data_IF_946783092385
#
_entry.id   IF_946783092385
#
_cell.length_a   1.000
_cell.length_b   1.000
_cell.length_c   1.000
_cell.angle_alpha   90.00
_cell.angle_beta   90.00
_cell.angle_gamma   90.00
#
_symmetry.space_group_name_H-M   'P 1'
#
loop_
_entity.id
_entity.type
_entity.pdbx_description
1 polymer ?
#
# COMPACT_ATOMS: atom_id res chain seq x y z
N UNK A 1 -28.44 5.11 -34.35
CA UNK A 1 -27.23 4.76 -33.48
C UNK A 1 -26.25 5.14 -34.75
N UNK A 2 -26.31 5.98 -36.07
CA UNK A 2 -25.27 5.81 -37.26
C UNK A 2 -25.56 7.62 -37.29
N UNK A 3 -25.41 8.82 -36.97
CA UNK A 3 -25.38 10.13 -36.86
C UNK A 3 -24.19 10.51 -36.13
N UNK A 4 -23.28 9.80 -35.60
CA UNK A 4 -22.32 10.89 -35.01
C UNK A 4 -20.70 9.63 -35.31
N UNK A 5 -20.65 10.03 -36.24
CA UNK A 5 -19.28 9.98 -36.88
C UNK A 5 -18.63 10.57 -38.05
N UNK A 6 -18.27 12.17 -37.24
CA UNK A 6 -17.71 12.87 -38.06
C UNK A 6 -16.18 12.54 -38.01
N UNK A 7 -15.99 12.31 -39.60
CA UNK A 7 -14.56 12.00 -39.89
C UNK A 7 -13.60 13.57 -39.60
N UNK A 8 -12.60 13.41 -38.86
CA UNK A 8 -11.66 14.17 -38.63
C UNK A 8 -10.73 14.22 -39.71
N UNK A 9 -11.02 14.81 -40.72
CA UNK A 9 -9.92 15.36 -41.46
C UNK A 9 -8.80 16.40 -40.68
N UNK A 10 -7.28 15.61 -40.60
CA UNK A 10 -6.41 16.05 -40.21
C UNK A 10 -6.41 16.23 -38.99
N UNK A 11 -5.45 15.73 -37.48
CA UNK A 11 -5.25 15.23 -36.76
C UNK A 11 -4.01 16.05 -36.47
N UNK A 12 -3.25 17.09 -36.59
CA UNK A 12 -2.42 18.18 -36.50
C UNK A 12 -3.21 19.39 -36.33
N UNK A 13 -4.18 19.52 -37.07
CA UNK A 13 -4.67 21.37 -36.68
C UNK A 13 -5.26 21.62 -35.21
N UNK A 14 -5.13 20.62 -33.86
CA UNK A 14 -5.76 20.74 -32.49
C UNK A 14 -4.18 21.07 -31.98
N UNK A 15 -3.09 21.73 -32.32
CA UNK A 15 -2.22 22.11 -31.64
C UNK A 15 -2.39 23.63 -30.59
N UNK A 16 -3.05 23.89 -30.53
CA UNK A 16 -3.51 25.45 -30.14
C UNK A 16 -4.68 25.22 -29.46
N UNK A 17 -6.07 23.64 -28.92
CA UNK A 17 -6.75 23.96 -28.30
C UNK A 17 -6.49 22.89 -26.86
N UNK A 18 -6.79 23.44 -26.21
CA UNK A 18 -6.23 22.84 -24.73
C UNK A 18 -7.28 22.35 -24.35
N UNK A 19 -7.38 21.05 -23.34
CA UNK A 19 -9.04 20.10 -22.99
C UNK A 19 -10.16 21.36 -22.15
N UNK A 20 -9.35 22.35 -22.02
CA UNK A 20 -10.77 23.21 -21.16
C UNK A 20 -11.14 24.24 -22.84
N UNK A 21 -10.51 24.68 -23.58
CA UNK A 21 -11.20 25.16 -25.09
C UNK A 21 -12.52 24.38 -25.64
N UNK A 22 -11.77 22.83 -25.78
CA UNK A 22 -12.58 21.52 -26.22
C UNK A 22 -13.85 21.86 -25.47
N UNK A 23 -13.50 21.67 -23.99
CA UNK A 23 -14.68 21.27 -22.94
C UNK A 23 -15.74 23.18 -23.15
N UNK A 24 -15.06 24.18 -22.52
CA UNK A 24 -15.68 25.10 -23.17
C UNK A 24 -16.65 25.42 -24.60
N UNK A 25 -16.23 24.84 -25.73
CA UNK A 25 -16.72 25.01 -26.62
C UNK A 25 -18.18 24.42 -26.69
N UNK A 26 -17.96 23.18 -26.30
CA UNK A 26 -19.00 21.85 -25.99
C UNK A 26 -19.81 22.48 -25.22
N UNK A 27 -20.03 23.66 -24.37
CA UNK A 27 -20.60 23.73 -22.73
C UNK A 27 -20.14 23.00 -21.64
N UNK A 28 -19.67 22.05 -22.05
CA UNK A 28 -19.42 20.89 -21.05
C UNK A 28 -18.92 21.59 -19.40
N UNK A 29 -18.45 22.38 -19.57
CA UNK A 29 -18.03 23.05 -18.33
C UNK A 29 -18.85 24.14 -17.74
N UNK A 30 -20.02 23.62 -17.58
CA UNK A 30 -21.30 24.34 -16.99
C UNK A 30 -21.58 23.39 -15.36
N UNK A 31 -21.58 24.00 -14.67
CA UNK A 31 -21.66 23.85 -12.99
C UNK A 31 -22.39 22.86 -12.77
N UNK A 32 -23.92 22.03 -13.58
CA UNK A 32 -24.56 20.62 -13.48
C UNK A 32 -23.74 19.56 -14.35
N UNK A 33 -22.87 20.49 -15.57
CA UNK A 33 -22.50 19.13 -16.00
C UNK A 33 -21.35 18.51 -15.36
N UNK A 34 -21.00 19.73 -14.92
CA UNK A 34 -19.04 19.44 -13.96
C UNK A 34 -19.40 18.48 -12.80
N UNK A 35 -20.58 18.93 -12.23
CA UNK A 35 -21.39 18.20 -10.76
C UNK A 35 -21.51 16.47 -11.46
N UNK A 36 -22.27 16.12 -12.75
CA UNK A 36 -22.84 15.27 -13.41
C UNK A 36 -21.14 14.26 -13.52
N UNK A 37 -19.72 14.58 -14.16
CA UNK A 37 -18.86 14.05 -14.26
C UNK A 37 -17.84 14.02 -13.33
N UNK A 38 -18.49 14.88 -12.09
CA UNK A 38 -17.57 14.66 -10.89
C UNK A 38 -17.82 13.37 -9.97
N UNK A 39 -19.68 13.62 -10.37
CA UNK A 39 -19.80 12.37 -9.23
C UNK A 39 -19.84 10.74 -9.94
N UNK A 40 -18.56 10.59 -10.38
CA UNK A 40 -18.11 8.94 -10.18
C UNK A 40 -18.10 8.56 -8.58
N UNK A 41 -19.39 8.63 -7.94
CA UNK A 41 -19.38 8.53 -6.26
C UNK A 41 -19.02 7.13 -6.52
N UNK A 42 -17.71 6.89 -6.05
CA UNK A 42 -17.57 5.38 -5.36
C UNK A 42 -18.70 5.46 -4.38
N UNK A 43 -19.68 5.09 -3.81
CA UNK A 43 -19.93 4.93 -2.03
C UNK A 43 -19.17 3.95 -1.46
N UNK A 44 -18.28 4.88 -1.05
CA UNK A 44 -17.36 4.13 0.05
C UNK A 44 -18.53 4.43 0.94
N UNK A 45 -19.54 2.84 1.55
CA UNK A 45 -20.30 2.56 2.70
C UNK A 45 -19.41 3.02 3.48
N UNK A 46 -20.10 2.81 4.70
CA UNK A 46 -19.72 2.89 6.05
C UNK A 46 -18.35 2.07 6.30
N UNK A 47 -17.65 3.15 6.90
CA UNK A 47 -16.11 2.73 6.99
C UNK A 47 -15.30 1.15 6.23
N UNK A 48 -16.38 -0.13 6.77
CA UNK A 48 -16.32 -1.31 7.11
C UNK A 48 -16.70 -2.18 5.79
N UNK A 49 -17.61 -1.46 4.99
CA UNK A 49 -18.09 -1.91 3.36
C UNK A 49 -17.48 -2.64 2.64
N UNK A 50 -17.43 -3.19 1.94
CA UNK A 50 -16.63 -3.72 0.50
C UNK A 50 -16.97 -2.71 -0.64
N UNK A 51 -15.73 -2.53 -0.98
CA UNK A 51 -15.78 -1.87 -2.26
C UNK A 51 -16.66 -2.10 -3.36
N UNK A 52 -17.37 -0.83 -4.01
CA UNK A 52 -18.01 -0.90 -5.02
C UNK A 52 -18.17 -0.44 -6.23
N UNK A 53 -18.30 -0.75 -7.15
CA UNK A 53 -18.74 0.65 -9.06
C UNK A 53 -19.68 1.51 -8.63
N UNK A 54 -19.68 2.65 -9.36
CA UNK A 54 -20.80 3.27 -9.72
C UNK A 54 -22.18 2.74 -9.71
N UNK A 55 -22.18 1.45 -10.09
CA UNK A 55 -23.79 0.99 -9.91
C UNK A 55 -24.00 -0.19 -9.06
N UNK A 56 -22.94 -0.27 -7.92
CA UNK A 56 -23.01 -1.05 -6.67
C UNK A 56 -22.46 -2.40 -6.66
N UNK A 57 -22.00 -2.95 -7.34
CA UNK A 57 -21.23 -4.29 -8.04
C UNK A 57 -19.94 -3.86 -7.28
N UNK A 58 -20.07 -4.91 -6.52
CA UNK A 58 -18.70 -5.13 -5.58
C UNK A 58 -17.53 -5.99 -6.95
N UNK A 59 -16.22 -4.90 -6.24
CA UNK A 59 -14.96 -5.16 -7.21
C UNK A 59 -13.92 -6.13 -6.11
N UNK A 60 -12.46 -6.61 -7.04
CA UNK A 60 -11.16 -6.23 -5.85
C UNK A 60 -10.35 -5.02 -7.00
N UNK A 61 -10.02 -4.14 -6.69
CA UNK A 61 -9.55 -2.51 -6.79
C UNK A 61 -8.04 -3.50 -7.63
N UNK A 62 -7.73 -2.96 -9.05
CA UNK A 62 -6.32 -3.43 -9.24
C UNK A 62 -5.60 -2.89 -9.02
N UNK A 63 -5.44 -1.50 -8.04
CA UNK A 63 -4.90 -0.66 -7.25
C UNK A 63 -4.73 -1.44 -6.03
N UNK A 64 -5.33 -2.40 -5.14
CA UNK A 64 -5.10 -3.08 -4.27
C UNK A 64 -4.13 -3.95 -4.22
N UNK A 65 -4.14 -4.50 -5.56
CA UNK A 65 -3.35 -5.96 -5.94
C UNK A 65 -2.04 -5.18 -6.40
N UNK A 66 -1.87 -4.48 -7.01
CA UNK A 66 -0.71 -3.53 -7.42
C UNK A 66 -0.16 -3.04 -6.24
N UNK A 67 -0.65 -2.34 -5.28
CA UNK A 67 -0.49 -2.39 -3.80
C UNK A 67 0.85 -3.21 -3.54
N UNK A 68 0.08 -4.17 -3.49
CA UNK A 68 0.77 -5.85 -2.90
C UNK A 68 2.05 -6.18 -3.84
N UNK A 69 1.68 -5.89 -5.15
CA UNK A 69 2.77 -6.07 -6.21
C UNK A 69 4.14 -5.03 -6.11
N UNK A 70 3.62 -3.82 -6.05
CA UNK A 70 5.18 -2.79 -5.34
C UNK A 70 5.12 -3.33 -3.87
N UNK A 71 4.91 -3.72 -3.01
CA UNK A 71 5.49 -4.23 -1.79
C UNK A 71 6.86 -4.92 -2.02
N UNK A 72 5.80 -6.51 -2.87
CA UNK A 72 6.78 -7.52 -3.07
C UNK A 72 7.87 -7.24 -3.76
N UNK A 73 7.91 -5.75 -4.69
CA UNK A 73 9.14 -5.60 -5.69
C UNK A 73 10.02 -4.97 -4.70
N UNK A 74 9.80 -3.86 -4.24
CA UNK A 74 10.13 -3.54 -3.09
C UNK A 74 10.94 -4.45 -2.00
N UNK A 75 10.57 -5.18 -1.54
CA UNK A 75 10.90 -6.32 -0.35
C UNK A 75 12.05 -6.82 -1.26
N UNK A 76 11.73 -7.50 -2.50
CA UNK A 76 12.45 -8.22 -3.49
C UNK A 76 14.42 -7.62 -3.65
N UNK A 77 13.69 -6.27 -4.03
CA UNK A 77 14.75 -5.46 -4.26
C UNK A 77 15.73 -5.08 -3.09
N UNK A 78 15.23 -4.92 -1.86
CA UNK A 78 16.20 -4.48 -0.35
C UNK A 78 16.67 -5.65 0.06
N UNK A 79 15.72 -6.74 0.03
CA UNK A 79 16.90 -8.02 -0.19
C UNK A 79 17.76 -8.63 -0.32
N UNK A 80 17.57 -8.43 -2.28
CA UNK A 80 19.16 -8.48 -2.60
C UNK A 80 19.96 -7.68 -2.37
N UNK A 81 20.08 -6.01 -2.15
CA UNK A 81 20.86 -5.29 -1.94
C UNK A 81 21.45 -6.05 -0.12
N UNK A 82 20.38 -5.90 0.71
CA UNK A 82 21.10 -6.96 1.89
C UNK A 82 21.82 -8.15 1.67
N UNK A 83 21.82 -8.69 0.59
CA UNK A 83 22.25 -9.62 0.40
C UNK A 83 23.62 -9.83 -0.27
N UNK A 84 23.62 -8.53 -1.21
CA UNK A 84 25.19 -8.37 -1.99
C UNK A 84 26.07 -7.49 -1.02
N UNK A 85 25.42 -6.51 -0.37
CA UNK A 85 26.05 -4.96 0.39
C UNK A 85 25.23 -4.89 1.32
N UNK A 86 25.08 -5.73 2.40
CA UNK A 86 24.55 -5.30 3.47
C UNK A 86 24.95 -3.87 4.38
N UNK A 87 26.54 -3.41 4.82
CA UNK A 87 26.72 -1.99 4.94
C UNK A 87 26.07 -1.07 4.12
N UNK A 88 25.66 -0.99 2.94
CA UNK A 88 24.60 -0.35 2.51
C UNK A 88 23.42 -0.60 2.91
N UNK A 89 22.95 -0.95 3.04
CA UNK A 89 21.43 -2.15 3.58
C UNK A 89 21.54 -1.45 4.64
N UNK A 90 22.22 -1.56 6.17
CA UNK A 90 22.21 -0.91 7.25
C UNK A 90 22.60 0.65 7.15
N UNK A 91 23.45 1.32 6.39
CA UNK A 91 23.78 2.41 6.30
C UNK A 91 22.39 3.22 5.65
N UNK A 92 22.01 2.93 4.68
CA UNK A 92 20.95 3.95 3.84
C UNK A 92 19.45 3.57 4.38
N UNK A 93 19.27 2.41 4.74
CA UNK A 93 17.79 1.96 5.22
C UNK A 93 17.71 2.21 6.36
N UNK A 94 18.36 1.00 7.37
CA UNK A 94 18.14 0.85 8.53
C UNK A 94 18.50 2.75 9.30
N UNK A 95 20.06 2.76 9.37
CA UNK A 95 20.13 4.58 9.61
C UNK A 95 19.33 5.80 9.18
N UNK A 96 18.67 5.36 8.31
CA UNK A 96 17.46 6.44 7.76
C UNK A 96 16.10 6.43 8.77
N UNK A 97 15.57 4.59 8.78
CA UNK A 97 14.68 4.97 9.61
C UNK A 97 14.97 5.06 11.06
N UNK A 98 15.68 4.94 11.79
CA UNK A 98 16.74 5.06 13.32
C UNK A 98 16.71 6.37 13.31
N UNK A 99 17.17 7.16 12.17
CA UNK A 99 17.08 8.73 12.59
C UNK A 99 15.84 9.69 12.57
N UNK A 100 15.16 9.06 11.64
CA UNK A 100 13.17 8.99 11.15
C UNK A 100 12.84 8.68 12.48
N UNK A 101 12.63 7.52 13.28
CA UNK A 101 11.91 7.26 14.68
C UNK A 101 12.85 8.39 15.62
N UNK A 102 14.37 8.69 15.47
CA UNK A 102 14.90 9.56 16.79
C UNK A 102 13.69 10.61 16.58
N UNK A 103 13.68 11.23 15.48
CA UNK A 103 12.99 12.63 15.02
C UNK A 103 11.81 12.97 15.58
N UNK A 104 11.05 11.92 15.27
CA UNK A 104 9.69 11.64 15.62
C UNK A 104 9.36 11.47 17.18
N UNK A 105 10.58 10.98 17.86
CA UNK A 105 10.49 10.64 19.23
C UNK A 105 10.44 12.01 19.80
N UNK A 106 11.52 12.73 19.43
CA UNK A 106 11.64 14.33 19.87
C UNK A 106 10.51 15.12 19.96
N UNK A 107 9.55 14.98 18.70
CA UNK A 107 8.96 15.90 18.18
C UNK A 107 7.99 14.72 19.35
N UNK A 108 7.23 14.14 19.39
CA UNK A 108 6.38 13.29 20.50
C UNK A 108 6.09 13.53 21.67
N UNK A 109 7.47 13.91 21.96
CA UNK A 109 7.62 14.65 23.49
C UNK A 109 7.27 16.30 23.79
N UNK A 110 7.73 16.74 23.05
CA UNK A 110 7.61 17.87 22.96
C UNK A 110 5.93 18.35 22.62
N UNK A 111 5.05 17.54 21.78
CA UNK A 111 4.02 17.27 21.91
C UNK A 111 3.06 17.27 23.55
N UNK A 112 4.10 15.95 24.13
CA UNK A 112 3.09 15.54 25.58
C UNK A 112 3.69 16.75 26.31
N UNK A 113 4.43 17.51 26.22
CA UNK A 113 4.61 18.80 27.47
C UNK A 113 4.04 19.92 26.79
N UNK A 114 3.53 20.33 26.27
CA UNK A 114 3.06 21.22 25.22
C UNK A 114 1.37 21.11 25.87
N UNK A 115 1.21 20.04 25.84
CA UNK A 115 -0.76 19.17 26.33
C UNK A 115 -0.54 19.72 27.58
N UNK A 116 0.52 19.27 28.50
CA UNK A 116 0.63 19.18 29.97
C UNK A 116 0.84 20.73 30.79
N UNK A 117 0.97 21.48 29.56
CA UNK A 117 1.13 22.90 29.55
C UNK A 117 0.06 23.28 29.55
N UNK A 118 -1.14 22.83 28.75
CA UNK A 118 -1.96 23.37 27.78
C UNK A 118 -1.59 24.26 26.94
N UNK A 119 -0.66 24.21 26.31
CA UNK A 119 -0.46 25.03 25.36
C UNK A 119 -1.00 24.70 23.81
N UNK A 120 -2.31 25.01 24.08
CA UNK A 120 -2.60 24.60 22.78
C UNK A 120 -2.57 24.46 21.24
N UNK A 121 -2.00 25.83 21.20
CA UNK A 121 -0.90 26.35 19.80
C UNK A 121 0.01 25.95 19.54
N UNK A 122 1.31 25.43 20.38
CA UNK A 122 2.10 24.28 20.13
C UNK A 122 1.89 23.11 20.31
N UNK A 123 0.95 22.27 20.56
CA UNK A 123 0.79 21.10 20.50
C UNK A 123 0.13 20.57 19.38
N UNK A 124 -0.55 21.72 18.26
CA UNK A 124 -1.23 21.88 17.22
C UNK A 124 -0.21 21.62 16.29
N UNK A 125 0.74 22.76 16.52
CA UNK A 125 2.18 22.51 15.43
C UNK A 125 3.12 21.53 15.89
N UNK A 126 3.65 21.02 16.54
CA UNK A 126 3.97 19.59 16.95
C UNK A 126 2.86 18.76 16.45
N UNK A 127 1.51 18.55 16.20
CA UNK A 127 0.98 17.18 16.02
C UNK A 127 0.87 17.21 14.40
N UNK A 128 0.94 18.42 13.82
CA UNK A 128 1.12 18.61 12.53
C UNK A 128 2.97 18.48 11.99
N UNK A 129 3.89 18.72 12.61
CA UNK A 129 4.97 18.38 12.39
C UNK A 129 5.49 16.35 12.56
N UNK A 130 4.90 16.11 13.36
CA UNK A 130 4.45 14.53 13.30
C UNK A 130 3.87 14.06 12.13
N UNK A 131 2.25 14.51 11.76
CA UNK A 131 1.59 13.75 10.81
C UNK A 131 2.77 14.07 9.49
N UNK A 132 3.33 14.88 9.42
CA UNK A 132 4.62 15.30 7.88
C UNK A 132 6.15 14.11 8.28
N UNK A 133 6.43 13.99 9.15
CA UNK A 133 7.07 13.24 9.67
C UNK A 133 7.13 11.59 9.28
N UNK A 134 5.67 11.21 9.51
CA UNK A 134 5.08 10.08 9.05
C UNK A 134 4.70 10.06 7.63
N UNK A 135 4.20 11.02 7.08
CA UNK A 135 4.09 10.93 5.26
C UNK A 135 5.37 10.77 4.48
N UNK A 136 6.85 11.51 5.35
CA UNK A 136 7.62 11.76 5.06
C UNK A 136 8.23 10.16 4.77
N UNK A 137 7.85 9.36 6.28
CA UNK A 137 8.65 7.64 6.44
C UNK A 137 8.61 7.43 5.34
N UNK A 138 7.35 6.97 5.12
CA UNK A 138 7.28 6.12 4.44
C UNK A 138 7.49 6.95 2.53
N UNK A 139 7.60 7.84 2.43
CA UNK A 139 7.73 8.44 1.11
C UNK A 139 9.69 8.20 0.94
N UNK A 140 9.90 8.46 2.20
CA UNK A 140 11.85 8.30 2.10
C UNK A 140 12.44 6.93 2.19
N UNK A 141 11.31 6.14 2.66
CA UNK A 141 11.86 4.81 2.17
C UNK A 141 11.24 4.04 1.14
N UNK A 142 10.52 4.21 0.75
CA UNK A 142 9.61 3.58 -0.52
C UNK A 142 9.92 4.15 -1.95
N UNK A 143 10.13 5.53 -1.90
CA UNK A 143 10.22 6.01 -3.26
C UNK A 143 11.84 6.70 -3.11
N UNK A 144 12.42 7.08 -2.28
CA UNK A 144 13.73 7.62 -2.18
C UNK A 144 14.80 6.65 -2.80
N UNK A 145 14.52 4.99 -2.41
CA UNK A 145 15.30 4.34 -2.71
C UNK A 145 15.07 3.48 -3.72
N UNK A 146 13.52 3.60 -4.11
CA UNK A 146 13.53 2.46 -5.13
C UNK A 146 13.71 2.99 -6.10
N UNK A 147 13.64 4.50 -6.44
CA UNK A 147 13.75 5.23 -7.32
C UNK A 147 15.15 5.73 -7.23
N UNK A 148 16.00 5.49 -6.56
CA UNK A 148 17.54 5.55 -6.59
C UNK A 148 18.56 4.56 -6.50
N UNK A 149 17.74 3.21 -6.49
CA UNK A 149 18.49 1.95 -7.46
C UNK A 149 18.80 2.07 -8.94
N UNK A 150 17.65 3.23 -9.40
CA UNK A 150 18.28 3.72 -10.52
C UNK A 150 19.06 5.10 -10.78
N UNK A 151 20.02 5.01 -9.47
CA UNK A 151 20.95 6.44 -9.56
C UNK A 151 22.01 5.99 -10.29
N UNK A 152 22.69 5.22 -10.44
CA UNK A 152 23.63 4.91 -11.90
C UNK A 152 22.89 6.19 -12.84
N UNK A 153 21.51 5.90 -13.66
CA UNK A 153 21.48 6.43 -14.69
C UNK A 153 20.46 7.84 -14.25
N UNK A 154 20.30 8.05 -13.23
CA UNK A 154 19.29 9.54 -12.59
C UNK A 154 20.80 10.56 -12.67
N UNK A 155 22.42 10.05 -12.17
CA UNK A 155 23.81 10.82 -12.14
C UNK A 155 24.68 10.60 -12.46
N UNK A 156 23.73 10.15 -13.83
CA UNK A 156 23.92 10.03 -15.33
C UNK A 156 23.33 11.50 -16.12
N UNK A 157 22.00 11.72 -15.43
CA UNK A 157 21.13 12.53 -16.38
C UNK A 157 20.37 12.16 -17.21
N UNK A 158 20.20 10.59 -17.33
CA UNK A 158 19.66 9.66 -18.42
C UNK A 158 17.70 9.78 -17.81
N UNK A 159 17.53 9.96 -16.91
CA UNK A 159 16.19 9.87 -16.40
C UNK A 159 15.83 10.48 -15.19
N UNK A 160 14.75 11.44 -15.49
CA UNK A 160 14.40 12.44 -14.26
C UNK A 160 13.29 11.69 -13.42
N UNK A 161 13.88 11.27 -12.18
CA UNK A 161 12.77 10.78 -11.08
C UNK A 161 11.77 11.44 -11.12
N UNK A 162 10.45 10.60 -11.08
CA UNK A 162 9.18 10.94 -10.59
C UNK A 162 8.20 10.32 -11.01
N UNK A 163 6.82 10.37 -10.66
CA UNK A 163 6.11 9.60 -10.78
C UNK A 163 5.63 9.14 -12.36
N UNK A 164 6.13 9.72 -13.44
CA UNK A 164 6.24 9.52 -14.94
C UNK A 164 7.80 8.42 -15.24
N UNK A 165 9.13 8.02 -14.24
CA UNK A 165 9.55 7.11 -14.44
C UNK A 165 9.42 5.86 -13.42
N UNK A 166 8.76 5.70 -12.92
CA UNK A 166 8.08 4.94 -11.66
C UNK A 166 8.12 3.22 -12.66
N UNK A 167 8.90 2.39 -12.38
CA UNK A 167 8.98 1.23 -12.79
C UNK A 167 7.72 0.29 -13.07
N UNK A 168 6.84 0.66 -11.68
CA UNK A 168 5.54 -0.21 -11.88
C UNK A 168 4.81 0.78 -12.56
N UNK A 169 4.77 1.55 -13.60
CA UNK A 169 3.83 2.05 -14.59
C UNK A 169 3.84 0.91 -15.77
N UNK A 170 5.14 0.26 -15.58
CA UNK A 170 5.11 -0.80 -16.81
C UNK A 170 4.15 -1.90 -16.28
N UNK A 171 3.57 -1.95 -15.24
CA UNK A 171 2.83 -2.99 -14.74
C UNK A 171 1.42 -2.23 -14.28
N UNK A 172 0.51 -2.96 -15.41
CA UNK A 172 -1.44 -2.36 -15.62
C UNK A 172 -1.87 -3.58 -14.65
N UNK A 173 -2.62 -3.55 -13.95
CA UNK A 173 -3.93 -4.59 -12.94
C UNK A 173 -5.07 -3.92 -13.23
N UNK A 174 -6.11 -5.27 -13.99
CA UNK A 174 -7.25 -4.68 -13.61
C UNK A 174 -7.97 -4.96 -12.44
N UNK A 175 -9.30 -4.34 -12.25
CA UNK A 175 -10.10 -4.80 -11.18
C UNK A 175 -10.51 -5.62 -11.68
N UNK A 176 -11.24 -6.85 -10.80
CA UNK A 176 -12.29 -7.90 -11.20
C UNK A 176 -13.20 -7.82 -10.46
N UNK A 177 -14.50 -8.39 -11.01
CA UNK A 177 -15.81 -8.51 -10.46
C UNK A 177 -16.20 -9.42 -9.25
N UNK A 178 -16.76 -9.21 -8.60
CA UNK A 178 -17.00 -10.20 -7.58
C UNK A 178 -19.05 -10.11 -7.48
N UNK A 179 -19.10 -11.38 -7.21
CA UNK A 179 -20.36 -11.50 -7.09
C UNK A 179 -21.32 -11.36 -5.90
N UNK A 180 -20.30 -11.69 -4.63
CA UNK A 180 -20.65 -11.81 -3.56
C UNK A 180 -20.00 -11.35 -2.27
N UNK A 181 -20.16 -10.55 -1.38
CA UNK A 181 -19.51 -10.28 0.26
C UNK A 181 -20.14 -10.86 1.32
N UNK A 182 -19.83 -10.68 2.36
CA UNK A 182 -20.44 -11.35 3.62
C UNK A 182 -20.19 -10.27 5.03
N UNK A 183 -20.79 -10.05 5.68
CA UNK A 183 -20.43 -9.36 7.18
C UNK A 183 -19.98 -10.36 7.85
N UNK A 184 -18.78 -9.80 8.61
CA UNK A 184 -18.23 -10.64 9.61
C UNK A 184 -17.55 -10.37 10.63
N UNK A 185 -17.64 -10.65 12.05
CA UNK A 185 -17.00 -10.01 12.92
C UNK A 185 -15.91 -10.62 13.28
N UNK A 186 -15.59 -9.26 12.87
CA UNK A 186 -13.63 -9.81 13.04
C UNK A 186 -13.26 -8.98 14.80
N UNK A 187 -12.65 -10.20 15.65
CA UNK A 187 -12.36 -9.53 17.24
C UNK A 187 -10.73 -9.43 16.87
N UNK A 188 -10.39 -8.73 17.61
CA UNK A 188 -8.74 -7.66 17.44
C UNK A 188 -8.53 -8.76 18.88
N UNK A 189 -7.02 -9.19 18.12
CA UNK A 189 -5.95 -10.02 19.18
C UNK A 189 -4.96 -9.25 19.69
N UNK A 190 -4.37 -9.29 20.62
CA UNK A 190 -3.49 -8.43 21.57
C UNK A 190 -2.30 -9.54 21.77
N UNK A 191 -1.14 -9.28 21.73
CA UNK A 191 -0.01 -10.33 22.13
C UNK A 191 0.69 -9.87 22.99
N UNK A 192 0.98 -10.23 24.58
CA UNK A 192 1.57 -9.97 25.66
C UNK A 192 3.26 -10.62 25.43
N UNK A 193 4.44 -10.16 26.23
CA UNK A 193 5.75 -10.20 25.82
C UNK A 193 5.82 -11.98 25.91
N UNK A 194 4.82 -12.50 27.20
CA UNK A 194 5.13 -13.34 27.78
C UNK A 194 4.28 -15.09 26.60
N UNK A 195 4.27 -14.33 25.58
CA UNK A 195 2.87 -15.35 24.61
C UNK A 195 1.71 -15.55 24.79
N UNK A 196 1.17 -14.61 25.89
CA UNK A 196 -0.20 -15.09 26.39
C UNK A 196 -0.98 -13.96 25.48
N UNK A 197 -2.07 -14.28 25.07
CA UNK A 197 -2.80 -13.07 24.83
C UNK A 197 -4.44 -12.61 25.27
N UNK A 198 -4.92 -11.41 24.52
CA UNK A 198 -5.75 -10.90 25.45
C UNK A 198 -7.29 -10.15 24.25
N UNK A 199 -8.23 -10.01 24.12
CA UNK A 199 -9.07 -9.38 23.25
C UNK A 199 -9.05 -8.35 23.15
N UNK A 200 -9.00 -7.23 22.43
CA UNK A 200 -8.68 -6.07 22.81
C UNK A 200 -9.64 -5.08 23.32
N UNK A 201 -9.71 -4.17 23.93
CA UNK A 201 -10.81 -3.54 24.64
C UNK A 201 -10.46 -2.09 24.57
N UNK A 202 -11.76 -1.02 24.65
CA UNK A 202 -12.21 -0.16 24.49
C UNK A 202 -12.92 0.35 25.59
N UNK A 203 -13.04 1.57 26.47
CA UNK A 203 -13.57 1.90 27.51
C UNK A 203 -14.42 2.76 27.15
N UNK A 204 -15.76 2.38 27.44
CA UNK A 204 -16.54 3.35 27.14
C UNK A 204 -16.94 4.51 28.17
N UNK A 205 -17.86 5.72 27.99
CA UNK A 205 -17.96 6.36 28.50
C UNK A 205 -18.27 6.55 30.17
N UNK A 206 -19.24 5.78 30.49
CA UNK A 206 -19.61 4.92 31.48
C UNK A 206 -18.52 3.95 32.60
N UNK A 207 -17.17 3.72 31.81
CA UNK A 207 -16.05 3.39 32.39
C UNK A 207 -16.40 1.81 32.29
N UNK A 208 -16.78 1.23 31.80
CA UNK A 208 -17.15 -0.12 31.71
C UNK A 208 -15.97 -0.21 30.33
N UNK A 209 -15.38 -1.65 30.47
CA UNK A 209 -15.14 -2.16 29.27
C UNK A 209 -15.65 -2.89 28.41
N UNK A 210 -15.62 -2.90 26.96
CA UNK A 210 -15.61 -3.78 25.60
C UNK A 210 -15.24 -4.22 25.30
N UNK A 211 -14.87 -5.26 24.71
CA UNK A 211 -13.82 -6.38 23.56
C UNK A 211 -14.37 -5.32 22.31
N UNK A 212 -13.41 -5.16 21.82
CA UNK A 212 -13.00 -4.65 20.40
C UNK A 212 -13.57 -5.38 19.31
N UNK A 213 -14.90 -5.25 18.80
CA UNK A 213 -14.98 -6.32 17.71
C UNK A 213 -15.50 -5.22 16.21
N UNK A 214 -15.39 -5.70 15.44
CA UNK A 214 -15.33 -4.87 14.03
C UNK A 214 -16.13 -5.77 13.06
N UNK A 215 -16.98 -4.86 12.69
CA UNK A 215 -18.34 -6.00 11.26
C UNK A 215 -17.56 -5.20 10.44
N UNK A 216 -17.48 -5.99 9.09
CA UNK A 216 -16.91 -6.23 7.90
C UNK A 216 -17.58 -6.72 7.18
N UNK A 217 -17.71 -6.05 5.78
CA UNK A 217 -17.78 -6.85 4.75
C UNK A 217 -16.60 -7.19 4.13
N UNK A 218 -16.30 -8.74 3.80
CA UNK A 218 -15.32 -9.42 3.34
C UNK A 218 -15.64 -10.34 2.22
N UNK A 219 -14.68 -10.65 1.68
CA UNK A 219 -15.05 -11.85 0.74
C UNK A 219 -15.32 -13.56 1.46
N UNK A 220 -16.19 -14.17 0.62
CA UNK A 220 -16.10 -15.72 1.15
C UNK A 220 -15.20 -16.40 1.04
N UNK A 221 -14.33 -17.11 2.21
CA UNK A 221 -13.20 -17.70 1.31
C UNK A 221 -13.48 -18.91 0.36
N UNK A 222 -12.31 -19.17 -0.34
CA UNK A 222 -12.55 -20.08 -1.91
C UNK A 222 -13.38 -18.80 -2.82
N UNK A 223 -13.42 -17.73 -2.73
CA UNK A 223 -14.18 -16.55 -3.81
C UNK A 223 -13.05 -17.12 -5.13
N UNK A 224 -13.69 -17.32 -6.23
CA UNK A 224 -13.05 -17.11 -7.08
C UNK A 224 -13.05 -15.93 -8.08
N UNK A 225 -11.88 -15.09 -8.78
CA UNK A 225 -12.33 -13.90 -9.25
C UNK A 225 -11.29 -13.97 -10.49
N UNK A 226 -11.29 -13.86 -11.09
CA UNK A 226 -10.14 -12.77 -12.24
C UNK A 226 -9.68 -11.74 -12.87
N UNK A 227 -8.44 -11.51 -12.82
CA UNK A 227 -7.97 -10.24 -12.96
C UNK A 227 -6.73 -10.04 -13.78
N UNK A 228 -6.18 -9.06 -14.83
CA UNK A 228 -4.93 -9.35 -15.42
C UNK A 228 -4.28 -8.28 -15.06
N UNK A 229 -2.90 -9.63 -14.81
CA UNK A 229 -1.57 -8.57 -15.05
C UNK A 229 -0.79 -8.24 -16.51
N UNK A 230 -0.74 -6.72 -16.66
CA UNK A 230 -0.18 -6.96 -18.27
C UNK A 230 1.29 -6.37 -17.74
N UNK A 231 2.34 -6.53 -18.65
CA UNK A 231 3.95 -5.87 -18.50
C UNK A 231 3.67 -5.07 -19.87
N UNK A 232 4.02 -3.77 -19.95
CA UNK A 232 4.21 -2.85 -21.14
C UNK A 232 5.77 -3.10 -20.68
N UNK A 233 5.93 -3.93 -22.02
CA UNK A 233 7.52 -3.95 -22.54
C UNK A 233 8.23 -3.17 -23.28
N UNK A 234 7.28 -2.34 -23.89
CA UNK A 234 8.07 -0.94 -24.81
C UNK A 234 8.10 -0.09 -23.53
N UNK A 235 7.40 0.21 -22.63
CA UNK A 235 7.66 1.02 -21.89
C UNK A 235 9.14 0.94 -20.92
N UNK A 236 9.17 -0.44 -20.24
CA UNK A 236 10.18 -1.16 -19.61
C UNK A 236 11.33 -0.60 -19.97
N UNK A 237 11.61 -1.14 -21.68
CA UNK A 237 12.90 -1.14 -22.35
C UNK A 237 13.29 0.34 -22.35
N UNK A 238 12.29 1.30 -22.97
CA UNK A 238 12.25 2.48 -22.68
C UNK A 238 12.73 3.38 -21.17
N UNK A 239 12.22 2.82 -20.34
CA UNK A 239 12.76 3.44 -19.15
C UNK A 239 14.46 2.89 -18.44
N UNK A 240 13.96 1.50 -19.37
CA UNK A 240 15.50 0.68 -19.04
C UNK A 240 16.51 -0.05 -19.71
N UNK A 241 16.73 0.62 -21.16
CA UNK A 241 17.45 -0.05 -22.41
C UNK A 241 18.51 -0.49 -22.12
N UNK A 242 19.31 -0.73 -20.84
CA UNK A 242 20.79 -1.43 -20.65
C UNK A 242 21.06 -2.04 -19.64
N UNK A 243 20.10 -1.98 -18.66
CA UNK A 243 20.29 -2.61 -17.23
C UNK A 243 19.39 -3.80 -16.88
N UNK A 244 20.11 -4.58 -16.13
CA UNK A 244 19.38 -6.00 -14.96
C UNK A 244 18.47 -5.28 -14.23
N UNK A 245 17.40 -5.53 -15.08
CA UNK A 245 15.81 -5.11 -14.21
C UNK A 245 15.61 -6.42 -13.24
N UNK A 246 14.98 -5.53 -12.53
CA UNK A 246 14.52 -6.75 -11.39
C UNK A 246 13.52 -7.64 -11.62
N UNK A 247 12.77 -7.46 -12.80
CA UNK A 247 11.84 -8.66 -13.92
C UNK A 247 11.79 -7.93 -15.43
N UNK A 248 12.45 -8.76 -16.03
CA UNK A 248 12.48 -8.58 -18.00
C UNK A 248 11.03 -9.38 -18.51
N UNK A 249 9.91 -10.01 -18.03
CA UNK A 249 9.08 -10.69 -17.84
C UNK A 249 7.86 -10.92 -16.38
N UNK A 250 6.94 -11.69 -17.25
CA UNK A 250 5.41 -11.66 -16.36
C UNK A 250 5.96 -12.48 -15.42
N UNK A 251 6.56 -13.86 -16.08
CA UNK A 251 7.02 -14.93 -14.97
C UNK A 251 8.40 -14.55 -13.94
N UNK A 252 8.91 -13.78 -14.23
CA UNK A 252 10.34 -13.13 -13.21
C UNK A 252 9.25 -12.42 -12.53
N UNK A 253 8.45 -11.54 -12.70
CA UNK A 253 7.52 -10.30 -11.81
C UNK A 253 6.58 -11.43 -10.73
N UNK A 254 6.04 -13.03 -11.10
CA UNK A 254 5.30 -13.90 -10.24
C UNK A 254 6.49 -14.36 -9.31
N UNK A 255 7.22 -14.44 -9.75
CA UNK A 255 7.90 -15.07 -8.72
C UNK A 255 8.71 -13.96 -7.60
N UNK A 256 9.09 -12.61 -7.97
CA UNK A 256 9.50 -11.84 -7.08
C UNK A 256 8.57 -11.91 -6.06
N UNK A 257 7.11 -11.89 -6.40
CA UNK A 257 5.54 -11.48 -5.83
C UNK A 257 5.29 -12.73 -4.48
N UNK A 258 5.74 -14.22 -5.27
CA UNK A 258 5.58 -15.44 -4.62
C UNK A 258 6.28 -15.38 -3.37
N UNK A 259 7.78 -14.82 -3.92
CA UNK A 259 9.02 -15.03 -2.77
C UNK A 259 8.35 -14.11 -1.82
N UNK A 260 7.72 -12.63 -1.61
CA UNK A 260 7.59 -12.15 -0.78
C UNK A 260 6.21 -12.72 -0.26
N UNK A 261 5.23 -13.13 -0.68
CA UNK A 261 3.87 -14.15 0.03
C UNK A 261 4.58 -15.15 1.14
N UNK A 262 5.33 -15.75 0.08
CA UNK A 262 6.39 -17.38 0.96
C UNK A 262 6.57 -16.67 2.39
N UNK A 263 7.85 -15.63 2.57
CA UNK A 263 8.35 -14.53 3.26
C UNK A 263 7.41 -14.18 4.47
N UNK A 264 6.01 -13.49 3.89
CA UNK A 264 4.99 -13.18 5.13
C UNK A 264 4.58 -14.61 5.82
N UNK A 265 4.42 -15.51 4.96
CA UNK A 265 3.70 -16.74 5.52
C UNK A 265 4.67 -17.52 6.70
N UNK A 266 5.59 -17.89 5.58
CA UNK A 266 6.48 -18.20 7.35
C UNK A 266 6.78 -17.20 8.38
N UNK A 267 7.01 -16.14 8.33
CA UNK A 267 6.80 -15.30 9.48
C UNK A 267 5.60 -15.33 10.47
N UNK A 268 4.52 -15.18 9.54
CA UNK A 268 3.06 -15.60 10.36
C UNK A 268 3.01 -16.78 10.91
N UNK A 269 3.42 -17.61 10.03
CA UNK A 269 3.58 -18.96 10.70
C UNK A 269 3.97 -19.36 11.78
N UNK A 270 5.61 -19.11 12.31
CA UNK A 270 6.18 -19.16 13.04
C UNK A 270 5.94 -18.50 14.09
N UNK A 271 5.04 -16.87 14.22
CA UNK A 271 4.89 -16.13 15.22
C UNK A 271 3.48 -16.98 15.74
N UNK A 272 2.45 -17.41 14.99
CA UNK A 272 1.07 -18.20 15.57
C UNK A 272 1.44 -19.45 16.26
N UNK A 273 2.52 -20.34 15.59
CA UNK A 273 2.99 -21.36 16.21
C UNK A 273 3.60 -20.90 18.02
N UNK A 274 4.00 -20.02 18.10
CA UNK A 274 4.25 -19.53 20.00
C UNK A 274 3.22 -19.21 20.57
N UNK A 275 2.01 -19.39 19.82
CA UNK A 275 0.71 -18.81 20.11
C UNK A 275 -0.50 -19.82 20.27
N UNK A 276 -0.25 -21.14 20.93
CA UNK A 276 -1.38 -22.48 20.29
C UNK A 276 -2.44 -21.48 21.09
N UNK A 277 -2.94 -20.99 21.92
CA UNK A 277 -4.66 -21.15 22.16
C UNK A 277 -5.11 -20.48 21.72
N UNK A 278 -5.14 -20.26 20.17
CA UNK A 278 -6.38 -20.19 18.98
C UNK A 278 -6.19 -21.34 18.08
N UNK A 279 -6.49 -22.47 18.20
CA UNK A 279 -6.39 -23.87 17.49
C UNK A 279 -6.91 -23.47 15.46
N UNK A 280 -7.88 -22.41 15.29
CA UNK A 280 -8.09 -22.43 14.02
C UNK A 280 -7.02 -21.20 13.41
N UNK A 281 -6.52 -20.77 13.99
CA UNK A 281 -5.43 -19.71 13.38
C UNK A 281 -4.31 -20.96 13.20
N UNK A 282 -3.86 -21.91 14.45
CA UNK A 282 -2.82 -22.32 14.07
C UNK A 282 -2.98 -23.91 12.97
N UNK A 283 -4.14 -24.24 12.57
CA UNK A 283 -4.55 -24.94 11.86
C UNK A 283 -4.27 -24.52 10.72
N UNK A 284 -4.90 -23.39 9.84
CA UNK A 284 -4.75 -22.58 8.61
C UNK A 284 -3.58 -22.42 8.07
N UNK A 285 -2.37 -21.87 9.33
CA UNK A 285 -1.20 -21.90 9.09
C UNK A 285 -0.29 -22.97 8.66
N UNK A 286 -1.02 -23.96 9.36
CA UNK A 286 -0.26 -25.58 8.79
C UNK A 286 -0.96 -26.03 8.17
N UNK A 287 -2.01 -25.90 7.13
CA UNK A 287 -2.43 -26.09 6.27
C UNK A 287 -1.01 -25.83 4.56
N UNK A 288 -0.62 -27.11 4.20
CA UNK A 288 0.31 -27.11 3.50
C UNK A 288 -0.26 -26.19 1.58
N UNK A 289 -0.21 -25.10 2.09
CA UNK A 289 -0.05 -23.79 1.57
C UNK A 289 1.18 -24.39 0.36
N UNK A 290 0.86 -24.48 -0.85
CA UNK A 290 2.13 -25.00 -1.11
C UNK A 290 3.17 -23.51 -2.17
N UNK A 291 2.17 -22.67 -2.60
CA UNK A 291 2.79 -20.82 -2.73
C UNK A 291 1.87 -20.22 -2.69
N UNK A 292 1.95 -19.53 -1.40
CA UNK A 292 1.14 -18.07 -1.05
C UNK A 292 1.15 -17.62 -2.18
N UNK A 293 0.67 -16.61 -2.92
CA UNK A 293 0.84 -15.53 -3.64
C UNK A 293 1.10 -14.30 -3.58
N UNK A 294 -0.07 -13.82 -2.64
CA UNK A 294 -0.41 -12.19 -2.25
C UNK A 294 -1.03 -12.01 -0.84
N UNK A 295 -0.59 -11.02 -0.04
CA UNK A 295 -1.68 -11.03 0.90
C UNK A 295 -2.37 -8.98 0.11
N UNK A 296 -3.54 -9.62 0.19
CA UNK A 296 -4.26 -8.36 -0.04
C UNK A 296 -5.39 -7.45 0.62
N UNK A 297 -5.58 -6.34 0.84
CA UNK A 297 -6.87 -5.38 1.54
C UNK A 297 -6.30 -5.13 2.91
N UNK A 298 -7.41 -5.12 4.09
CA UNK A 298 -6.79 -3.97 5.21
C UNK A 298 -6.71 -5.66 6.20
N UNK A 299 -6.77 -6.39 6.28
CA UNK A 299 -6.11 -7.40 6.99
C UNK A 299 -4.55 -7.91 6.66
N UNK A 300 -3.84 -7.42 5.90
CA UNK A 300 -2.32 -7.54 5.69
C UNK A 300 -1.52 -6.95 6.47
N UNK A 301 -2.05 -6.01 7.07
CA UNK A 301 -1.05 -5.24 8.32
C UNK A 301 0.14 -4.51 7.88
N UNK A 302 1.33 -4.35 9.02
CA UNK A 302 2.14 -3.95 8.79
C UNK A 302 3.34 -4.72 7.73
N UNK A 303 3.72 -5.87 8.11
CA UNK A 303 4.73 -6.74 7.44
C UNK A 303 4.17 -7.19 6.46
N UNK A 304 2.91 -6.59 5.64
CA UNK A 304 2.52 -6.86 4.15
C UNK A 304 2.46 -5.79 3.80
N UNK A 305 2.10 -4.66 4.03
CA UNK A 305 2.14 -3.27 3.62
C UNK A 305 3.43 -2.83 3.68
N UNK A 306 4.81 -2.94 3.76
CA UNK A 306 5.98 -2.49 4.42
C UNK A 306 7.42 -3.25 4.47
N UNK A 307 8.46 -2.90 4.27
CA UNK A 307 9.41 -3.36 4.27
C UNK A 307 10.14 -4.46 5.85
N UNK A 308 9.05 -4.12 6.43
CA UNK A 308 9.40 -4.69 7.88
C UNK A 308 10.13 -5.69 7.95
N UNK A 309 9.54 -7.19 7.07
CA UNK A 309 10.27 -8.21 6.98
C UNK A 309 11.74 -8.56 6.84
N UNK A 310 12.28 -7.45 6.24
CA UNK A 310 13.91 -7.36 6.59
C UNK A 310 14.65 -6.87 7.55
N UNK A 311 13.74 -5.91 8.20
CA UNK A 311 14.16 -5.47 9.70
C UNK A 311 14.08 -6.48 10.92
N UNK A 312 15.35 -6.11 12.00
CA UNK A 312 14.97 -6.72 13.14
C UNK A 312 13.97 -7.00 14.01
N UNK A 313 13.87 -7.44 15.06
CA UNK A 313 12.24 -7.75 15.84
C UNK A 313 12.11 -6.15 16.65
N UNK A 314 13.27 -6.13 17.22
CA UNK A 314 13.00 -4.64 17.84
C UNK A 314 12.65 -3.44 17.26
N UNK A 315 13.76 -3.28 15.68
CA UNK A 315 13.85 -2.24 15.22
C UNK A 315 11.55 -2.02 14.92
N UNK A 316 11.32 -3.41 14.01
CA UNK A 316 9.73 -3.43 13.54
C UNK A 316 8.90 -3.11 15.03
N UNK A 317 9.22 -3.51 15.85
CA UNK A 317 8.39 -3.53 17.36
C UNK A 317 8.38 -1.53 17.95
N UNK A 318 9.53 -0.80 17.40
CA UNK A 318 9.68 0.47 17.57
C UNK A 318 9.06 1.34 16.77
N UNK A 319 9.43 0.61 15.42
CA UNK A 319 8.47 1.60 14.47
C UNK A 319 6.98 1.20 14.79
N UNK A 320 6.55 0.21 14.61
CA UNK A 320 5.13 0.07 15.56
C UNK A 320 4.31 0.79 16.47
N UNK A 321 5.14 0.88 17.53
CA UNK A 321 4.72 1.99 18.86
C UNK A 321 5.37 3.00 18.84
N UNK A 322 5.90 3.02 17.96
CA UNK A 322 6.27 4.92 17.75
C UNK A 322 5.07 5.37 16.72
N UNK A 323 5.35 4.96 15.46
CA UNK A 323 4.84 5.49 14.11
C UNK A 323 3.40 5.54 14.05
N UNK A 324 3.04 4.08 13.90
CA UNK A 324 1.47 3.53 13.66
C UNK A 324 0.60 3.65 15.11
#
# INVERSE_FOLDING_TARGET
>A
LNEYVQEFSDPWKFKKEGINDFLRRRSLLNENTVKQISSGITCVGDGNSFICDGRGKYFVPGTSIKGAIRTSVLYHFLKELKNSNNENFRNDVVGKIEHKLKEYSKVKSAYINAKRQNNLQEARIKSREMDNIEKSFDKDIVENKFLNFLDDMVKKGIVKVGPNTDLLRTVKVSDSKIDEVRRENIRVICFRNNGSFYFGKTKRRDGTERQISLDYECLHEDTEFTTEILLDFELLNKFYPDSKILFNDISSLINIIKEFGESQWIEERNFFQKVPEIPEITEFYNQNISHPLLRVGWGTGMLGTTIDLLLDPPLRQRIRNEVM
#
